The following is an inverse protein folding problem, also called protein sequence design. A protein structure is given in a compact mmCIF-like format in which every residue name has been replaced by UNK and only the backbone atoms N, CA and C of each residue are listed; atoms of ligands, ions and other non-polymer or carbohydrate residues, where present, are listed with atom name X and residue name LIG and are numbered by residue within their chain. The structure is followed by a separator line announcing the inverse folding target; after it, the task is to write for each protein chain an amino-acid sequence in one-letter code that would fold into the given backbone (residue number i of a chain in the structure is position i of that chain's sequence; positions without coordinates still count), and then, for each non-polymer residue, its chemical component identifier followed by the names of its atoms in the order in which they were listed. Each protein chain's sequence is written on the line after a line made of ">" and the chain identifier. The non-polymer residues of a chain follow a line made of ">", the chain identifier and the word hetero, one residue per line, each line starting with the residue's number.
data_IF_105507611564
#
_entry.id   IF_105507611564
#
_cell.length_a   1.000
_cell.length_b   1.000
_cell.length_c   1.000
_cell.angle_alpha   90.00
_cell.angle_beta   90.00
_cell.angle_gamma   90.00
#
_symmetry.space_group_name_H-M   'P 1'
#
loop_
_entity.id
_entity.type
_entity.pdbx_description
1 polymer ?
#
# COMPACT_ATOMS: atom_id res chain seq x y z
N UNK A 1 -3.20 -16.29 -5.25
CA UNK A 1 -1.72 -16.97 -6.01
C UNK A 1 -1.03 -17.69 -5.59
N UNK A 2 -0.45 -17.81 -4.51
CA UNK A 2 0.35 -18.18 -3.79
C UNK A 2 -0.24 -19.95 -3.07
N UNK A 3 -1.72 -19.31 -2.92
CA UNK A 3 -2.52 -20.70 -1.90
C UNK A 3 -3.36 -21.54 -2.84
N UNK A 4 -3.26 -21.33 -3.95
CA UNK A 4 -3.47 -21.87 -5.10
C UNK A 4 -2.34 -22.68 -5.52
N UNK A 5 -1.56 -22.27 -5.89
CA UNK A 5 0.06 -22.83 -6.55
C UNK A 5 0.24 -23.78 -5.65
N UNK A 6 0.38 -23.80 -4.43
CA UNK A 6 1.04 -24.47 -3.37
C UNK A 6 -0.02 -25.63 -2.82
N UNK A 7 -1.71 -25.34 -3.01
CA UNK A 7 -2.75 -26.36 -3.07
C UNK A 7 -2.90 -27.48 -4.38
N UNK A 8 -2.41 -26.82 -5.64
CA UNK A 8 -2.45 -27.64 -6.58
C UNK A 8 -1.43 -28.64 -7.22
N UNK A 9 -0.36 -28.06 -6.23
CA UNK A 9 1.21 -28.71 -6.87
C UNK A 9 2.09 -28.01 -7.82
N UNK A 10 1.82 -26.84 -7.93
CA UNK A 10 2.53 -26.06 -9.13
C UNK A 10 3.91 -25.79 -8.69
N UNK A 11 4.80 -25.33 -9.56
CA UNK A 11 6.04 -24.98 -9.32
C UNK A 11 6.40 -23.73 -9.44
N UNK A 12 7.45 -23.74 -8.81
CA UNK A 12 8.28 -22.42 -8.47
C UNK A 12 8.22 -20.74 -10.06
N UNK A 13 8.46 -21.73 -10.99
CA UNK A 13 8.13 -20.96 -12.30
C UNK A 13 6.97 -20.72 -12.43
N UNK A 14 6.03 -21.41 -12.45
CA UNK A 14 4.42 -21.49 -12.61
C UNK A 14 4.13 -20.24 -11.48
N UNK A 15 4.37 -19.81 -10.18
CA UNK A 15 4.09 -19.66 -9.74
C UNK A 15 4.43 -18.06 -9.98
N UNK A 16 5.49 -17.93 -10.31
CA UNK A 16 6.00 -16.61 -10.80
C UNK A 16 5.19 -16.16 -12.05
N UNK A 17 5.13 -16.77 -12.97
CA UNK A 17 4.07 -16.46 -14.11
C UNK A 17 2.75 -15.57 -13.63
N UNK A 18 2.35 -16.41 -12.71
CA UNK A 18 0.79 -16.53 -11.64
C UNK A 18 1.43 -14.70 -11.35
N UNK A 19 1.99 -14.54 -10.32
CA UNK A 19 2.56 -13.49 -10.11
C UNK A 19 2.71 -12.31 -10.57
N UNK A 20 3.52 -12.18 -12.07
CA UNK A 20 3.67 -11.49 -12.81
C UNK A 20 2.37 -11.14 -13.47
N UNK A 21 1.78 -11.84 -13.75
CA UNK A 21 0.02 -11.12 -14.65
C UNK A 21 -0.60 -10.79 -13.83
N UNK A 22 -0.48 -11.34 -12.46
CA UNK A 22 -1.42 -10.47 -11.13
C UNK A 22 -0.83 -8.83 -11.20
N UNK A 23 0.87 -8.99 -10.93
CA UNK A 23 1.51 -7.06 -10.65
C UNK A 23 0.61 -6.64 -12.43
N UNK A 24 0.96 -7.01 -13.55
CA UNK A 24 0.78 -6.92 -14.67
C UNK A 24 -0.68 -5.61 -14.89
N UNK A 25 -1.78 -6.71 -14.54
CA UNK A 25 -3.32 -6.21 -14.56
C UNK A 25 -3.58 -5.33 -13.25
N UNK A 26 -2.39 -5.39 -12.38
CA UNK A 26 -2.56 -4.58 -11.05
C UNK A 26 -2.59 -3.01 -11.57
N UNK A 27 -1.40 -3.01 -12.00
CA UNK A 27 -0.81 -1.67 -12.31
C UNK A 27 -1.17 -1.20 -13.27
N UNK A 28 -1.77 -1.90 -14.69
CA UNK A 28 -2.27 -1.05 -15.63
C UNK A 28 -3.44 -0.65 -15.27
N UNK A 29 -4.13 -1.56 -14.92
CA UNK A 29 -5.69 -1.18 -14.07
C UNK A 29 -5.60 0.09 -13.48
N UNK A 30 -4.78 0.09 -12.24
CA UNK A 30 -4.46 1.67 -11.46
C UNK A 30 -4.22 2.69 -12.29
N UNK A 31 -3.29 2.24 -13.78
CA UNK A 31 -3.32 3.51 -14.11
C UNK A 31 -4.32 3.88 -14.91
N UNK A 32 -4.53 3.06 -15.91
CA UNK A 32 -6.19 3.58 -16.21
C UNK A 32 -6.99 3.60 -15.74
N UNK A 33 -7.75 3.46 -14.90
CA UNK A 33 -8.95 3.38 -14.10
C UNK A 33 -8.45 3.73 -12.70
N UNK A 34 -8.94 5.63 -12.73
CA UNK A 34 -9.05 6.24 -10.96
C UNK A 34 -10.10 6.27 -10.49
N UNK A 35 -9.95 4.86 -9.47
CA UNK A 35 -11.45 4.64 -8.67
C UNK A 35 -11.22 5.37 -7.43
N UNK A 36 -10.72 5.99 -7.14
CA UNK A 36 -10.12 6.83 -6.13
C UNK A 36 -11.41 8.30 -6.41
N UNK A 37 -11.49 9.00 -7.75
CA UNK A 37 -12.10 9.79 -8.09
C UNK A 37 -14.19 9.15 -8.20
N UNK A 38 -14.51 8.31 -8.32
CA UNK A 38 -15.66 7.70 -8.31
C UNK A 38 -15.81 7.61 -6.49
N UNK A 39 -15.15 7.49 -5.19
CA UNK A 39 -15.22 6.90 -4.27
C UNK A 39 -15.33 5.42 -4.09
N UNK A 40 -14.62 4.70 -5.01
CA UNK A 40 -14.77 3.15 -4.86
C UNK A 40 -13.51 3.20 -4.68
N UNK A 41 -13.25 2.07 -3.18
CA UNK A 41 -11.75 1.08 -2.90
C UNK A 41 -11.23 0.13 -4.08
N UNK A 42 -9.96 0.86 -3.75
CA UNK A 42 -9.07 0.46 -4.90
C UNK A 42 -8.90 -1.51 -4.64
N UNK A 43 -9.07 -1.62 -3.66
CA UNK A 43 -9.12 -3.81 -3.82
C UNK A 43 -10.05 -3.61 -4.98
N UNK A 44 -10.99 -3.28 -5.72
CA UNK A 44 -12.05 -3.59 -7.17
C UNK A 44 -11.03 -3.86 -7.72
N UNK A 45 -9.87 -3.33 -7.82
CA UNK A 45 -8.52 -4.01 -9.07
C UNK A 45 -8.12 -5.19 -8.49
N UNK A 46 -8.35 -5.76 -7.25
CA UNK A 46 -7.24 -6.85 -6.86
C UNK A 46 -7.94 -7.77 -7.10
N UNK A 47 -9.08 -7.92 -6.66
CA UNK A 47 -9.59 -9.05 -7.34
C UNK A 47 -9.64 -9.41 -8.94
N UNK A 48 -9.74 -8.46 -9.88
CA UNK A 48 -9.65 -8.97 -11.45
C UNK A 48 -8.14 -9.57 -11.38
N UNK A 49 -7.11 -8.84 -10.78
CA UNK A 49 -6.23 -8.61 -10.88
C UNK A 49 -5.19 -10.38 -10.47
N UNK A 50 -5.51 -10.89 -9.30
CA UNK A 50 -5.60 -11.93 -8.55
C UNK A 50 -6.16 -13.26 -9.37
N UNK A 51 -7.49 -12.96 -9.97
CA UNK A 51 -7.75 -13.87 -11.14
C UNK A 51 -7.52 -14.20 -11.65
N UNK A 52 -6.84 -13.21 -12.73
CA UNK A 52 -5.73 -13.07 -13.92
C UNK A 52 -4.44 -13.85 -13.18
N UNK A 53 -3.93 -13.76 -12.47
CA UNK A 53 -2.66 -14.76 -11.82
C UNK A 53 -2.94 -15.96 -11.77
N UNK A 54 -4.08 -16.28 -10.86
CA UNK A 54 -4.52 -17.64 -11.06
C UNK A 54 -5.09 -18.29 -12.19
N UNK A 55 -5.43 -17.87 -12.92
CA UNK A 55 -6.01 -18.04 -14.44
C UNK A 55 -4.44 -18.57 -15.25
N UNK A 56 -3.59 -17.91 -15.20
CA UNK A 56 -2.25 -17.78 -15.71
C UNK A 56 -1.26 -18.76 -15.53
N UNK A 57 -0.82 -18.72 -13.93
CA UNK A 57 -1.04 -20.04 -12.48
C UNK A 57 -1.12 -21.48 -13.33
N UNK A 58 -2.54 -21.64 -13.20
CA UNK A 58 -3.18 -22.76 -13.90
C UNK A 58 -3.19 -22.91 -15.07
N UNK A 59 -3.10 -22.19 -15.99
CA UNK A 59 -3.04 -22.11 -17.82
C UNK A 59 -4.36 -22.63 -17.89
N UNK A 60 -4.99 -21.98 -17.36
CA UNK A 60 -6.39 -21.53 -17.73
C UNK A 60 -6.83 -20.82 -19.27
N UNK A 61 -7.64 -21.61 -20.20
CA UNK A 61 -8.12 -20.86 -21.74
C UNK A 61 -8.78 -19.54 -21.29
N UNK A 62 -8.58 -18.84 -22.00
CA UNK A 62 -9.10 -17.71 -21.95
C UNK A 62 -10.53 -17.05 -21.24
N UNK A 63 -11.27 -18.12 -21.86
CA UNK A 63 -12.74 -17.49 -21.75
C UNK A 63 -13.01 -18.29 -20.22
N UNK A 64 -12.06 -19.28 -19.80
CA UNK A 64 -12.39 -19.27 -18.30
C UNK A 64 -12.12 -18.45 -17.26
N UNK A 65 -10.48 -17.44 -17.50
CA UNK A 65 -10.02 -16.73 -17.37
C UNK A 65 -10.93 -14.98 -16.86
N UNK A 66 -11.65 -14.67 -18.24
CA UNK A 66 -12.51 -14.03 -18.93
C UNK A 66 -13.53 -13.59 -18.08
N UNK A 67 -13.98 -15.54 -17.67
CA UNK A 67 -15.81 -15.34 -16.71
C UNK A 67 -14.64 -14.96 -15.57
N UNK A 68 -13.96 -15.60 -15.10
CA UNK A 68 -13.54 -15.33 -13.59
C UNK A 68 -13.03 -14.02 -13.25
N UNK A 69 -12.55 -13.12 -13.95
CA UNK A 69 -12.10 -11.98 -14.15
C UNK A 69 -13.58 -11.24 -13.80
N UNK A 70 -14.73 -11.34 -14.22
CA UNK A 70 -16.03 -10.77 -14.42
C UNK A 70 -16.49 -11.13 -12.67
N UNK A 71 -16.44 -12.22 -13.02
CA UNK A 71 -16.86 -12.41 -11.27
C UNK A 71 -16.18 -11.66 -10.12
N UNK A 72 -15.15 -11.53 -10.58
CA UNK A 72 -14.23 -11.31 -9.14
C UNK A 72 -14.44 -9.78 -8.71
N UNK A 73 -14.12 -9.05 -10.34
CA UNK A 73 -14.26 -7.73 -9.91
C UNK A 73 -16.25 -7.24 -9.84
N UNK A 74 -17.45 -7.84 -10.14
CA UNK A 74 -18.21 -8.01 -9.95
C UNK A 74 -18.87 -7.95 -7.81
N UNK A 75 -18.10 -8.89 -7.29
CA UNK A 75 -18.03 -9.26 -5.94
C UNK A 75 -17.14 -8.67 -5.14
N UNK A 76 -15.76 -8.18 -5.83
CA UNK A 76 -14.74 -7.80 -5.04
C UNK A 76 -14.88 -5.66 -4.80
N UNK A 77 -16.27 -5.41 -5.36
CA UNK A 77 -16.11 -3.67 -5.75
C UNK A 77 -16.70 -3.22 -3.92
N UNK A 78 -16.44 -2.77 -3.75
CA UNK A 78 -16.46 -1.48 -2.25
C UNK A 78 -16.14 -0.07 -2.63
N UNK A 79 -16.88 0.53 -1.67
CA UNK A 79 -17.20 1.85 -1.49
C UNK A 79 -16.00 2.50 -0.53
N UNK A 80 -15.33 3.36 -0.92
CA UNK A 80 -14.17 3.97 -0.32
C UNK A 80 -15.06 4.28 1.40
N UNK A 81 -15.63 4.25 2.23
CA UNK A 81 -15.54 4.24 3.59
C UNK A 81 -15.28 3.59 4.02
N UNK A 82 -14.61 2.13 3.81
CA UNK A 82 -13.48 1.22 4.24
C UNK A 82 -12.36 2.17 4.31
N UNK A 83 -12.08 3.17 4.22
CA UNK A 83 -10.42 4.31 4.48
C UNK A 83 -11.12 5.78 4.78
N UNK A 84 -12.12 5.94 5.71
CA UNK A 84 -12.39 7.35 5.90
C UNK A 84 -12.67 7.43 7.30
N UNK A 85 -12.74 8.39 7.70
CA UNK A 85 -13.62 8.34 9.36
C UNK A 85 -13.08 7.24 10.44
N UNK A 86 -14.00 6.57 11.33
CA UNK A 86 -13.25 5.61 12.03
C UNK A 86 -12.99 4.30 10.79
N UNK A 87 -11.46 4.19 10.70
CA UNK A 87 -11.41 3.17 10.44
C UNK A 87 -10.77 1.92 11.20
N UNK A 88 -11.66 0.87 10.48
CA UNK A 88 -11.91 -0.10 10.96
C UNK A 88 -11.27 -1.78 10.30
N UNK A 89 -11.01 -2.60 11.10
CA UNK A 89 -9.75 -3.57 10.59
C UNK A 89 -10.57 -4.61 9.02
N UNK A 90 -11.53 -3.82 8.87
CA UNK A 90 -11.94 -4.18 7.28
C UNK A 90 -11.08 -3.59 6.71
N UNK A 91 -10.36 -2.38 7.12
CA UNK A 91 -9.19 -2.01 6.05
C UNK A 91 -7.84 -3.44 5.81
N UNK A 92 -7.76 -3.86 6.77
CA UNK A 92 -6.54 -4.93 6.21
C UNK A 92 -7.19 -6.46 6.05
N UNK A 93 -8.35 -6.26 6.32
CA UNK A 93 -8.64 -7.87 5.44
C UNK A 93 -9.53 -7.92 3.66
N UNK A 94 -10.02 -6.55 3.79
CA UNK A 94 -10.61 -6.69 2.12
C UNK A 94 -9.49 -6.66 1.45
N UNK A 95 -7.97 -6.38 0.71
CA UNK A 95 -7.52 -7.40 -0.02
C UNK A 95 -7.45 -8.84 0.30
N UNK A 96 -7.33 -9.58 1.38
CA UNK A 96 -7.81 -10.67 1.64
C UNK A 96 -8.80 -11.21 1.54
N UNK A 97 -9.88 -10.42 1.25
CA UNK A 97 -11.56 -11.02 0.90
C UNK A 97 -11.81 -10.95 -0.27
N UNK A 98 -10.90 -9.59 -1.45
CA UNK A 98 -10.39 -10.15 -2.69
C UNK A 98 -9.49 -11.03 -2.99
N UNK A 99 -8.63 -11.74 -2.58
CA UNK A 99 -7.71 -12.98 -3.03
C UNK A 99 -8.81 -13.86 -2.82
N UNK A 100 -9.40 -14.79 -1.44
CA UNK A 100 -10.41 -15.05 -1.78
C UNK A 100 -11.41 -15.29 -2.49
N UNK A 101 -12.20 -14.47 -2.77
CA UNK A 101 -13.30 -13.99 -3.78
C UNK A 101 -12.62 -14.36 -5.31
N UNK A 102 -11.63 -14.23 -5.67
CA UNK A 102 -10.67 -14.56 -6.82
C UNK A 102 -10.41 -15.91 -7.21
N UNK A 103 -10.18 -17.14 -6.01
CA UNK A 103 -10.14 -18.06 -5.76
C UNK A 103 -11.43 -18.53 -6.09
N UNK A 104 -12.28 -18.03 -5.64
CA UNK A 104 -13.94 -18.73 -5.67
C UNK A 104 -14.37 -19.01 -7.45
N UNK A 105 -14.25 -17.28 -7.70
CA UNK A 105 -14.27 -16.94 -8.88
C UNK A 105 -13.67 -18.14 -10.00
N UNK A 106 -12.53 -18.27 -10.28
CA UNK A 106 -11.69 -19.25 -10.72
C UNK A 106 -12.25 -20.64 -10.45
N UNK A 107 -12.48 -21.23 -9.56
CA UNK A 107 -12.99 -22.72 -9.18
C UNK A 107 -14.13 -22.54 -9.85
N UNK A 108 -15.46 -21.61 -9.97
CA UNK A 108 -16.62 -21.33 -10.49
C UNK A 108 -16.74 -21.10 -12.12
N UNK A 109 -15.85 -20.77 -12.65
CA UNK A 109 -15.41 -20.70 -13.76
C UNK A 109 -14.90 -22.32 -14.50
N UNK A 110 -13.75 -22.44 -14.20
CA UNK A 110 -13.42 -23.87 -14.47
C UNK A 110 -14.46 -24.73 -14.18
N UNK A 111 -15.68 -24.65 -13.59
CA UNK A 111 -16.65 -25.48 -13.37
C UNK A 111 -17.93 -25.30 -14.86
N UNK A 112 -17.45 -24.21 -15.74
CA UNK A 112 -18.50 -23.45 -16.41
C UNK A 112 -19.21 -22.34 -15.99
N UNK A 113 -19.25 -22.54 -15.13
CA UNK A 113 -19.89 -21.20 -14.36
C UNK A 113 -19.62 -19.62 -15.31
N UNK A 114 -20.60 -18.92 -15.88
CA UNK A 114 -20.86 -17.91 -16.32
C UNK A 114 -21.05 -16.61 -15.55
N UNK A 115 -20.24 -15.25 -15.54
CA UNK A 115 -20.17 -14.22 -15.01
C UNK A 115 -21.30 -13.35 -15.72
N UNK A 116 -21.73 -12.09 -15.18
CA UNK A 116 -22.59 -11.30 -15.56
C UNK A 116 -21.15 -10.31 -16.92
N UNK A 117 -21.65 -10.09 -18.21
CA UNK A 117 -20.77 -9.84 -19.28
C UNK A 117 -21.36 -8.88 -19.92
N UNK A 118 -20.91 -8.11 -20.82
CA UNK A 118 -19.36 -7.63 -20.17
C UNK A 118 -19.19 -7.06 -18.74
N UNK A 119 -18.02 -7.46 -18.18
CA UNK A 119 -18.44 -6.91 -16.58
C UNK A 119 -18.86 -5.23 -16.59
N UNK A 120 -17.27 -4.99 -17.33
CA UNK A 120 -16.64 -3.21 -17.66
C UNK A 120 -17.44 -2.54 -18.51
N UNK A 121 -18.04 -2.70 -19.38
CA UNK A 121 -18.86 -2.45 -20.29
C UNK A 121 -20.04 -2.22 -20.92
N UNK A 122 -20.84 -3.49 -20.11
CA UNK A 122 -22.06 -3.58 -20.53
C UNK A 122 -22.81 -2.30 -19.74
N UNK A 123 -24.53 -2.56 -20.19
CA UNK A 123 -25.36 -1.36 -20.45
C UNK A 123 -25.49 -1.22 -18.68
N UNK A 124 -25.52 -2.33 -17.61
CA UNK A 124 -25.60 -2.15 -16.38
C UNK A 124 -24.27 -2.53 -15.68
N UNK A 125 -23.08 -2.34 -16.45
CA UNK A 125 -22.00 -2.19 -15.85
C UNK A 125 -20.92 -1.81 -15.27
N UNK A 126 -19.77 -2.24 -14.59
CA UNK A 126 -19.24 -1.74 -13.97
C UNK A 126 -18.51 0.29 -13.96
N UNK A 127 -18.22 0.37 -15.65
CA UNK A 127 -18.08 1.69 -16.48
C UNK A 127 -19.39 2.54 -16.14
N UNK A 128 -20.48 1.98 -16.40
CA UNK A 128 -21.54 2.90 -16.40
C UNK A 128 -22.36 3.27 -15.12
N UNK A 129 -22.31 2.58 -13.82
CA UNK A 129 -22.90 2.39 -12.58
C UNK A 129 -21.92 3.26 -12.01
N UNK A 130 -21.13 2.71 -11.35
CA UNK A 130 -19.76 2.79 -10.59
C UNK A 130 -18.79 3.95 -10.73
N UNK A 131 -18.51 4.22 -11.91
CA UNK A 131 -17.65 5.18 -12.53
C UNK A 131 -18.15 6.35 -13.46
N UNK A 132 -17.65 6.80 -14.85
CA UNK A 132 -17.94 7.39 -14.95
C UNK A 132 -18.98 7.79 -16.17
N UNK A 133 -19.91 6.40 -15.99
CA UNK A 133 -21.43 6.84 -16.91
C UNK A 133 -21.28 5.82 -18.27
N UNK A 134 -22.36 5.43 -18.98
CA UNK A 134 -22.24 4.48 -19.87
C UNK A 134 -21.28 4.88 -21.20
N UNK A 135 -21.41 6.38 -21.20
CA UNK A 135 -20.63 6.42 -22.60
C UNK A 135 -18.90 6.62 -22.04
N UNK A 136 -18.54 6.64 -21.06
CA UNK A 136 -17.15 7.21 -20.74
C UNK A 136 -16.23 5.24 -21.36
N UNK A 137 -15.18 5.53 -21.43
CA UNK A 137 -14.00 4.32 -22.18
C UNK A 137 -12.89 4.43 -21.44
N UNK A 138 -12.20 3.67 -21.39
CA UNK A 138 -10.89 3.40 -20.91
C UNK A 138 -10.01 3.17 -21.33
N UNK A 139 -8.50 3.21 -21.33
CA UNK A 139 -7.56 2.60 -22.39
C UNK A 139 -6.91 1.50 -21.36
N UNK A 140 -6.63 0.62 -21.34
CA UNK A 140 -5.55 -0.17 -20.15
C UNK A 140 -4.10 -0.62 -20.71
N UNK A 141 -3.28 -0.08 -20.53
CA UNK A 141 -2.41 -0.53 -21.34
C UNK A 141 -1.74 -1.83 -20.72
N UNK A 142 -2.00 -2.57 -21.55
CA UNK A 142 -1.78 -4.15 -21.46
C UNK A 142 -0.63 -4.25 -22.34
N UNK A 143 0.70 -5.00 -21.82
CA UNK A 143 1.23 -5.60 -22.76
C UNK A 143 0.62 -6.49 -24.00
N UNK A 144 2.09 -6.02 -25.40
CA UNK A 144 1.20 -6.99 -26.41
C UNK A 144 2.39 -8.29 -26.33
N UNK A 145 1.05 -9.44 -27.38
CA UNK A 145 2.66 -10.92 -27.56
C UNK A 145 3.32 -10.73 -27.22
N UNK A 146 4.48 -11.16 -26.58
CA UNK A 146 5.95 -11.11 -26.37
C UNK A 146 6.31 -10.39 -25.69
N UNK A 147 5.53 -9.15 -25.45
CA UNK A 147 6.22 -8.17 -24.59
C UNK A 147 6.66 -8.73 -23.28
N UNK A 148 7.44 -8.59 -22.13
CA UNK A 148 7.65 -8.63 -20.97
C UNK A 148 6.25 -7.90 -20.04
N UNK A 149 6.35 -9.02 -19.04
CA UNK A 149 5.62 -8.19 -18.21
C UNK A 149 6.36 -7.89 -16.92
N UNK A 150 6.31 -6.44 -16.51
CA UNK A 150 7.07 -5.35 -16.18
C UNK A 150 6.60 -4.51 -15.21
N UNK A 151 4.96 -4.37 -15.06
CA UNK A 151 4.35 -3.60 -14.14
C UNK A 151 4.48 -4.09 -12.60
N UNK A 152 5.44 -5.14 -12.14
CA UNK A 152 5.56 -5.17 -10.82
C UNK A 152 7.03 -3.81 -10.38
N UNK A 153 7.86 -4.03 -11.76
CA UNK A 153 8.44 -3.02 -11.55
C UNK A 153 8.56 -1.40 -10.87
N UNK A 154 6.86 -1.03 -11.88
CA UNK A 154 6.52 0.22 -11.47
C UNK A 154 5.59 -0.06 -9.87
N UNK A 155 5.50 -1.10 -9.41
CA UNK A 155 5.82 -0.97 -7.74
C UNK A 155 6.25 0.22 -6.65
N UNK A 156 5.32 0.58 -5.87
CA UNK A 156 5.91 1.46 -5.02
C UNK A 156 6.13 0.62 -3.10
N UNK A 157 7.34 0.10 -2.87
CA UNK A 157 7.38 -0.11 -2.16
C UNK A 157 7.36 0.58 -0.51
N UNK A 158 6.77 0.43 0.67
CA UNK A 158 7.06 1.17 1.57
C UNK A 158 8.22 0.75 2.49
N UNK A 159 9.00 1.69 2.74
CA UNK A 159 9.82 1.00 3.74
C UNK A 159 9.28 1.12 5.38
N UNK A 160 8.63 2.22 5.80
CA UNK A 160 7.79 2.65 6.91
C UNK A 160 6.22 1.87 7.15
N UNK A 161 5.98 1.64 8.36
CA UNK A 161 4.89 1.38 7.79
C UNK A 161 3.91 2.04 8.26
N UNK A 162 3.63 2.83 7.69
CA UNK A 162 2.67 4.27 7.30
C UNK A 162 2.30 4.34 5.91
N UNK A 163 1.07 5.27 6.08
CA UNK A 163 0.62 5.46 4.87
C UNK A 163 1.51 5.96 3.38
N UNK A 164 0.97 5.58 2.40
CA UNK A 164 2.42 5.52 0.98
C UNK A 164 2.86 7.26 0.84
N UNK A 165 1.57 8.37 0.98
CA UNK A 165 1.69 9.28 1.06
C UNK A 165 2.59 10.30 2.02
N UNK A 166 3.01 9.65 3.19
CA UNK A 166 3.84 9.33 4.80
C UNK A 166 4.94 9.25 4.14
N UNK A 167 5.71 8.61 2.99
CA UNK A 167 6.91 7.96 3.34
C UNK A 167 7.81 8.54 3.28
N UNK A 168 8.02 9.62 2.07
CA UNK A 168 9.07 10.93 2.04
C UNK A 168 9.10 11.59 3.36
N UNK A 169 8.08 11.88 3.85
CA UNK A 169 8.16 13.21 5.04
C UNK A 169 8.61 12.31 6.36
N UNK A 170 8.42 10.57 6.37
CA UNK A 170 9.03 10.36 7.48
C UNK A 170 10.77 10.68 7.27
N UNK A 171 10.94 10.14 6.11
CA UNK A 171 12.75 10.38 5.65
C UNK A 171 13.30 11.98 5.72
N UNK A 172 12.50 13.00 5.25
CA UNK A 172 12.54 14.37 5.43
C UNK A 172 12.82 14.62 6.82
N UNK A 173 11.55 13.95 7.86
CA UNK A 173 11.64 14.48 9.52
C UNK A 173 13.05 14.14 9.80
N UNK A 174 12.70 12.20 9.67
CA UNK A 174 14.25 12.18 10.41
C UNK A 174 15.39 12.73 9.82
N UNK A 175 16.01 13.17 8.19
CA UNK A 175 16.90 13.86 8.58
C UNK A 175 16.87 14.91 8.92
N UNK A 176 15.83 15.91 8.81
CA UNK A 176 15.93 16.87 9.96
C UNK A 176 16.05 17.12 11.42
N UNK A 177 15.81 16.01 12.20
CA UNK A 177 15.94 15.75 13.14
C UNK A 177 17.49 15.17 13.88
N UNK A 178 17.52 14.45 12.84
CA UNK A 178 19.18 14.36 12.60
C UNK A 178 19.95 15.59 12.73
N UNK A 179 20.27 16.41 11.49
CA UNK A 179 20.81 17.18 11.20
C UNK A 179 20.88 18.60 11.88
N UNK A 180 19.49 19.04 12.44
CA UNK A 180 19.18 19.76 13.52
C UNK A 180 18.42 19.16 14.71
N UNK A 181 19.65 19.01 15.81
CA UNK A 181 18.82 18.12 16.82
C UNK A 181 17.80 19.61 17.70
N UNK A 182 17.95 20.85 17.15
CA UNK A 182 17.36 21.93 18.37
C UNK A 182 15.71 21.83 17.81
N UNK A 183 15.58 20.82 16.70
CA UNK A 183 14.14 20.65 16.22
C UNK A 183 13.27 19.92 16.68
N UNK A 184 13.89 19.41 17.55
CA UNK A 184 13.19 18.27 18.01
C UNK A 184 12.82 18.05 19.86
N UNK A 185 13.05 19.21 20.10
CA UNK A 185 12.52 20.44 21.18
C UNK A 185 10.97 21.22 20.58
N UNK A 186 9.57 21.45 20.94
CA UNK A 186 8.68 21.84 20.69
C UNK A 186 8.60 23.46 20.84
N UNK A 187 9.60 23.28 22.40
CA UNK A 187 9.74 24.91 22.43
C UNK A 187 10.70 25.45 21.68
N UNK A 188 11.13 25.02 21.10
CA UNK A 188 12.23 26.30 19.87
C UNK A 188 10.92 26.39 18.52
N UNK A 189 9.88 25.51 18.32
CA UNK A 189 8.90 25.52 17.15
C UNK A 189 7.97 26.32 17.14
N UNK A 190 7.70 27.40 16.42
CA UNK A 190 6.85 28.00 17.08
C UNK A 190 5.21 27.73 15.16
N UNK A 191 5.78 27.06 14.47
CA UNK A 191 4.88 26.63 13.61
C UNK A 191 5.34 25.66 12.23
N UNK A 192 5.17 24.71 12.12
CA UNK A 192 5.69 23.87 10.78
C UNK A 192 4.38 23.35 9.91
N UNK A 193 4.67 23.87 8.78
CA UNK A 193 3.81 23.90 7.68
C UNK A 193 4.05 22.77 6.54
N UNK A 194 3.66 22.08 5.63
CA UNK A 194 3.99 21.01 4.58
C UNK A 194 2.99 21.37 3.61
N UNK A 195 3.35 21.90 2.50
CA UNK A 195 3.10 22.02 1.57
C UNK A 195 3.12 20.94 0.74
N UNK A 196 2.08 20.51 -0.16
CA UNK A 196 1.79 18.92 -0.97
C UNK A 196 0.47 19.08 -1.63
N UNK A 197 0.51 17.57 -2.00
CA UNK A 197 -0.19 17.78 -3.00
C UNK A 197 -1.65 17.91 -2.14
N UNK A 198 -3.28 17.63 -2.80
CA UNK A 198 -4.45 17.80 -2.87
C UNK A 198 -4.72 16.12 -2.13
N UNK A 199 -4.03 15.02 -2.82
CA UNK A 199 -4.52 13.99 -2.35
C UNK A 199 -3.57 14.01 -0.97
N UNK A 200 -2.20 14.33 -0.41
CA UNK A 200 -2.01 14.18 0.83
C UNK A 200 -2.93 15.33 1.47
N UNK A 201 -2.68 16.37 1.01
CA UNK A 201 -3.50 17.40 1.85
C UNK A 201 -5.00 16.73 2.74
N UNK A 202 -5.56 16.29 1.95
CA UNK A 202 -6.97 15.85 1.86
C UNK A 202 -7.35 14.44 2.51
N UNK A 203 -6.67 13.73 2.10
CA UNK A 203 -6.33 12.13 2.83
C UNK A 203 -5.98 11.53 3.68
N UNK A 204 -4.66 12.29 4.32
CA UNK A 204 -3.77 12.12 5.47
C UNK A 204 -3.09 13.55 6.09
N UNK A 205 -3.73 14.63 5.60
CA UNK A 205 -3.31 16.03 6.42
C UNK A 205 -4.34 16.98 7.12
N UNK A 206 -4.29 18.13 7.51
CA UNK A 206 -5.10 18.94 7.69
C UNK A 206 -6.50 18.82 6.98
N UNK A 207 -6.51 19.16 5.80
CA UNK A 207 -7.36 19.29 4.58
C UNK A 207 -8.67 18.25 4.76
N UNK A 208 -8.28 17.15 5.87
CA UNK A 208 -9.21 16.02 5.71
C UNK A 208 -10.27 16.20 6.75
N UNK A 209 -9.91 17.13 8.09
CA UNK A 209 -11.22 17.63 8.61
C UNK A 209 -11.49 16.76 9.67
N UNK A 210 -10.64 15.41 9.83
CA UNK A 210 -10.90 14.86 10.79
C UNK A 210 -10.14 15.08 11.91
N UNK A 211 -10.57 15.54 13.14
CA UNK A 211 -10.06 15.37 14.80
C UNK A 211 -9.17 14.42 15.21
N UNK A 212 -9.38 13.30 14.70
CA UNK A 212 -8.86 11.68 15.14
C UNK A 212 -7.12 11.83 14.96
N UNK A 213 -6.74 12.55 13.16
CA UNK A 213 -5.66 13.05 13.36
C UNK A 213 -5.15 14.38 14.03
N UNK A 214 -5.49 14.31 15.46
CA UNK A 214 -4.44 15.47 15.95
C UNK A 214 -4.96 14.69 17.66
N UNK A 215 -5.40 13.79 18.06
CA UNK A 215 -5.63 12.73 19.17
C UNK A 215 -5.09 11.97 19.78
N UNK A 216 -4.09 12.14 20.87
CA UNK A 216 -3.16 11.20 21.35
C UNK A 216 -3.53 9.53 21.71
N UNK A 217 -5.42 9.97 21.77
CA UNK A 217 -5.32 8.97 22.34
C UNK A 217 -6.53 7.64 20.65
N UNK A 218 -5.90 7.99 19.70
CA UNK A 218 -6.63 7.68 18.73
C UNK A 218 -5.88 6.32 17.97
N UNK A 219 -6.72 5.29 17.40
CA UNK A 219 -6.22 3.98 16.83
C UNK A 219 -4.86 4.19 16.18
N UNK A 220 -4.05 2.88 15.98
CA UNK A 220 -2.82 2.77 15.44
C UNK A 220 -3.20 2.86 13.72
N UNK A 221 -4.49 2.96 13.16
CA UNK A 221 -4.90 3.05 11.99
C UNK A 221 -4.78 4.42 11.55
N UNK A 222 -5.17 5.16 12.86
CA UNK A 222 -5.67 6.86 12.69
C UNK A 222 -4.79 7.59 12.39
N UNK A 223 -3.54 7.11 13.29
CA UNK A 223 -2.16 7.93 13.67
C UNK A 223 -1.13 7.25 11.96
N UNK A 224 -1.60 6.06 11.44
CA UNK A 224 -1.11 5.71 10.23
C UNK A 224 -1.45 6.67 8.78
N UNK A 225 -2.19 7.47 9.57
CA UNK A 225 -2.94 8.42 8.34
C UNK A 225 -2.60 9.43 9.06
N UNK A 226 -2.17 10.07 9.71
CA UNK A 226 -1.68 11.44 10.17
C UNK A 226 -0.45 11.94 9.94
N UNK A 227 -0.06 12.69 9.09
CA UNK A 227 0.97 13.23 8.50
C UNK A 227 1.44 14.40 9.72
N UNK A 228 0.74 14.85 10.80
CA UNK A 228 1.27 15.75 11.22
C UNK A 228 2.10 15.04 12.75
N UNK A 229 0.87 13.97 13.17
CA UNK A 229 1.81 12.97 14.39
C UNK A 229 2.85 12.35 13.60
N UNK A 230 2.89 11.76 12.47
CA UNK A 230 4.21 11.05 11.75
C UNK A 230 5.78 11.56 11.68
N UNK A 231 5.05 13.10 11.26
CA UNK A 231 6.24 14.11 10.86
C UNK A 231 6.88 14.60 12.48
N UNK A 232 5.56 14.90 13.17
CA UNK A 232 6.41 15.20 14.53
C UNK A 232 7.21 13.64 15.35
N UNK A 233 6.96 12.78 15.35
CA UNK A 233 7.34 11.40 15.86
C UNK A 233 9.04 11.04 15.22
N UNK A 234 8.49 11.16 13.67
CA UNK A 234 9.69 11.18 13.27
C UNK A 234 11.03 11.93 13.07
N UNK A 235 10.58 13.63 13.18
CA UNK A 235 11.26 14.70 14.09
C UNK A 235 12.06 14.48 15.07
N UNK A 236 11.28 13.99 15.93
CA UNK A 236 12.02 13.92 17.20
C UNK A 236 12.37 12.46 18.00
N UNK A 237 12.11 11.40 17.07
CA UNK A 237 12.91 10.63 17.55
C UNK A 237 14.23 10.30 16.86
N UNK A 238 14.51 11.01 15.11
CA UNK A 238 15.32 10.69 13.99
C UNK A 238 14.89 9.02 13.47
N UNK A 239 14.03 8.42 13.88
CA UNK A 239 13.88 7.09 13.68
C UNK A 239 11.80 6.64 13.09
N UNK A 240 11.74 5.95 12.52
CA UNK A 240 10.24 5.76 12.62
C UNK A 240 10.46 4.11 12.99
N UNK A 241 9.51 3.47 13.88
CA UNK A 241 9.70 2.28 13.50
C UNK A 241 8.00 1.68 13.72
N UNK A 242 8.32 0.40 13.60
CA UNK A 242 6.55 -0.02 13.19
C UNK A 242 5.77 -0.44 14.61
N UNK A 243 6.40 -0.41 15.52
CA UNK A 243 5.24 -0.66 16.86
C UNK A 243 5.74 0.27 17.76
N UNK A 244 6.91 1.02 17.64
CA UNK A 244 7.02 1.55 19.23
C UNK A 244 6.74 3.02 18.55
N UNK A 245 6.70 3.77 17.20
CA UNK A 245 5.92 4.70 16.89
C UNK A 245 4.65 4.71 17.28
N UNK A 246 4.02 3.26 17.42
CA UNK A 246 2.69 3.74 17.64
C UNK A 246 2.04 3.48 18.98
N UNK A 247 3.22 3.47 19.94
CA UNK A 247 2.74 2.67 21.62
C UNK A 247 2.25 4.23 21.79
N UNK A 248 1.15 3.99 22.78
CA UNK A 248 0.17 4.57 23.69
C UNK A 248 1.12 5.75 24.48
N UNK A 249 1.73 5.71 25.26
CA UNK A 249 2.78 5.92 26.10
C UNK A 249 4.19 7.31 25.10
N UNK A 250 4.37 6.45 23.62
CA UNK A 250 5.25 7.53 22.99
C UNK A 250 3.76 8.78 22.05
N UNK A 251 2.85 8.21 21.55
CA UNK A 251 1.68 9.09 21.35
C UNK A 251 1.51 10.11 22.37
N UNK A 252 1.46 9.41 23.59
CA UNK A 252 0.48 10.43 24.29
C UNK A 252 1.99 11.72 25.15
N UNK A 253 3.14 11.37 24.38
CA UNK A 253 4.36 12.25 25.39
C UNK A 253 3.96 13.96 25.54
N UNK A 254 3.53 14.59 26.39
CA UNK A 254 3.12 16.37 26.45
C UNK A 254 4.29 17.14 25.68
N UNK A 255 5.51 16.47 24.99
CA UNK A 255 6.02 17.17 24.08
C UNK A 255 5.70 17.16 22.46
N UNK A 256 5.02 15.98 22.29
CA UNK A 256 5.13 15.01 20.91
C UNK A 256 4.01 15.88 20.54
N UNK A 257 2.60 15.83 21.93
CA UNK A 257 1.08 16.44 21.09
C UNK A 257 1.68 18.06 21.38
N UNK A 258 2.38 18.55 21.80
CA UNK A 258 2.83 19.62 21.56
C UNK A 258 3.37 20.50 20.29
N UNK A 259 4.59 19.58 19.67
CA UNK A 259 5.03 19.66 18.62
C UNK A 259 3.96 19.28 18.17
N UNK A 260 3.00 18.07 17.37
CA UNK A 260 2.25 17.65 16.82
C UNK A 260 0.91 18.61 16.34
N UNK A 261 0.44 19.70 17.45
CA UNK A 261 -0.70 20.20 17.81
C UNK A 261 -0.05 21.69 16.74
N UNK A 262 1.34 21.66 16.44
CA UNK A 262 1.95 22.84 15.22
C UNK A 262 1.94 22.68 14.32
N UNK A 263 1.78 21.48 13.59
CA UNK A 263 2.35 20.86 12.22
C UNK A 263 0.76 20.78 11.60
N UNK A 264 0.77 21.86 10.37
CA UNK A 264 -0.53 21.58 9.31
C UNK A 264 -0.22 21.48 7.72
N UNK A 265 -0.63 21.39 7.11
CA UNK A 265 -0.50 20.92 5.81
C UNK A 265 -1.54 21.98 5.33
N UNK A 266 -0.88 22.29 3.51
CA UNK A 266 -1.47 23.16 2.63
C UNK A 266 -1.73 22.24 1.21
N UNK A 267 -2.48 22.35 0.50
CA UNK A 267 -2.39 22.48 -0.98
C UNK A 267 -1.32 23.22 -1.43
N UNK A 268 -0.29 22.85 -2.33
CA UNK A 268 0.88 23.76 -3.07
C UNK A 268 0.03 22.62 -4.86
N UNK A 269 -0.12 23.87 -5.66
CA UNK A 269 -0.74 23.11 -7.00
C UNK A 269 0.52 22.49 -7.65
N UNK A 270 1.64 23.09 -7.71
CA UNK A 270 2.77 22.15 -8.51
C UNK A 270 2.94 20.82 -7.55
N UNK A 271 2.71 20.92 -6.49
CA UNK A 271 3.04 19.65 -5.57
C UNK A 271 1.63 17.92 -6.03
N UNK A 272 0.71 19.50 -6.32
CA UNK A 272 -0.63 18.24 -6.99
C UNK A 272 -0.20 18.02 -8.20
N UNK A 273 -0.06 19.02 -9.33
CA UNK A 273 0.52 18.41 -10.84
C UNK A 273 1.24 17.29 -10.44
N UNK A 274 2.77 17.50 -10.18
CA UNK A 274 3.33 16.27 -9.71
C UNK A 274 3.06 15.12 -9.48
N UNK A 275 2.28 14.82 -8.48
CA UNK A 275 1.05 13.97 -7.54
C UNK A 275 0.67 13.04 -9.05
N UNK A 276 0.25 13.97 -10.14
CA UNK A 276 -0.94 13.68 -11.11
C UNK A 276 -0.27 13.24 -12.41
N UNK A 277 1.14 13.17 -12.30
CA UNK A 277 2.10 13.15 -13.45
C UNK A 277 1.78 11.95 -14.10
N UNK A 278 1.94 11.80 -15.40
CA UNK A 278 2.47 10.02 -15.86
C UNK A 278 3.59 9.84 -15.99
N UNK A 279 4.14 11.05 -16.41
CA UNK A 279 5.63 10.97 -16.52
C UNK A 279 6.64 10.79 -14.99
N UNK A 280 6.87 9.44 -15.09
CA UNK A 280 7.62 9.15 -13.25
C UNK A 280 8.55 9.92 -13.02
N UNK A 281 9.26 10.68 -14.56
CA UNK A 281 10.65 11.48 -13.57
C UNK A 281 10.14 12.80 -12.94
N UNK A 282 8.66 13.23 -13.11
CA UNK A 282 8.24 14.27 -12.71
C UNK A 282 7.78 13.76 -11.11
N UNK A 283 7.17 12.79 -11.43
CA UNK A 283 6.10 12.35 -10.25
C UNK A 283 6.42 12.29 -8.56
N UNK A 284 5.79 12.97 -8.04
CA UNK A 284 6.20 13.06 -6.85
C UNK A 284 5.23 12.89 -5.47
N UNK A 285 5.73 12.14 -4.55
CA UNK A 285 4.72 11.97 -3.82
C UNK A 285 5.04 12.71 -2.40
N UNK A 286 6.06 13.56 -2.01
CA UNK A 286 6.83 14.30 -1.04
C UNK A 286 5.99 15.74 -0.99
N UNK A 287 6.73 16.75 -0.42
CA UNK A 287 6.37 17.67 -0.33
C UNK A 287 7.73 19.32 -0.11
N UNK A 288 7.18 20.44 0.17
CA UNK A 288 8.33 21.43 1.09
C UNK A 288 7.72 21.39 2.72
N UNK A 289 8.75 21.30 3.16
CA UNK A 289 8.64 21.32 4.30
C UNK A 289 8.68 23.04 4.91
N UNK A 290 8.27 23.71 5.80
CA UNK A 290 8.67 25.03 6.34
C UNK A 290 8.74 25.26 8.00
N UNK A 291 9.76 25.21 8.54
CA UNK A 291 9.73 25.47 9.99
C UNK A 291 10.28 26.96 10.49
N UNK A 292 9.29 27.32 11.08
CA UNK A 292 9.23 28.40 12.11
C UNK A 292 9.77 28.32 13.23
N UNK A 293 10.90 29.25 13.74
CA UNK A 293 11.77 28.86 14.79
C UNK A 293 11.18 29.84 15.88
N UNK A 294 10.82 29.68 17.23
CA UNK A 294 10.46 30.42 18.08
C UNK A 294 11.47 32.25 18.21
N UNK A 295 12.92 31.99 18.04
CA UNK A 295 13.72 33.28 17.20
C UNK A 295 13.64 34.10 16.36
N UNK A 296 12.45 33.54 15.19
CA UNK A 296 12.30 33.93 14.00
C UNK A 296 13.14 33.60 13.00
N UNK A 297 13.71 32.72 13.38
CA UNK A 297 14.82 32.08 11.73
C UNK A 297 13.40 30.85 11.33
N UNK A 298 14.03 30.93 10.02
CA UNK A 298 13.38 29.84 9.10
C UNK A 298 13.91 28.69 8.53
N UNK A 299 13.30 27.49 8.62
CA UNK A 299 13.74 26.02 7.96
C UNK A 299 13.00 25.58 6.73
N UNK A 300 13.74 25.58 5.58
CA UNK A 300 13.04 25.41 4.18
C UNK A 300 13.50 24.18 3.98
N UNK A 301 12.98 22.68 3.54
CA UNK A 301 13.54 21.58 2.81
C UNK A 301 12.37 21.20 2.23
N UNK A 302 12.97 19.97 1.49
CA UNK A 302 12.01 19.67 0.56
C UNK A 302 12.26 18.07 0.07
N UNK A 303 11.49 17.20 -0.31
CA UNK A 303 11.57 15.88 -0.52
C UNK A 303 10.61 15.69 -1.89
N UNK A 304 10.89 14.99 -2.92
CA UNK A 304 10.04 14.31 -3.94
C UNK A 304 9.44 13.46 -3.78
N UNK A 305 9.92 12.21 -3.52
CA UNK A 305 10.34 10.80 -3.65
C UNK A 305 10.59 10.19 -2.11
N UNK A 306 10.12 9.33 -1.60
CA UNK A 306 10.99 8.62 -0.24
C UNK A 306 12.30 7.96 -0.94
N UNK A 307 12.89 8.19 -0.04
CA UNK A 307 14.27 7.28 0.28
C UNK A 307 14.06 5.70 -0.42
N UNK A 308 13.17 4.77 -0.19
CA UNK A 308 13.00 3.93 -1.07
C UNK A 308 12.74 3.42 -2.23
N UNK A 309 11.85 4.39 -2.70
CA UNK A 309 11.60 4.70 -4.05
C UNK A 309 12.16 4.36 -5.16
N UNK A 310 12.18 3.72 -6.53
CA UNK A 310 13.02 3.75 -7.24
C UNK A 310 13.95 4.56 -7.47
N UNK A 311 13.23 5.95 -7.67
CA UNK A 311 13.73 7.10 -8.10
C UNK A 311 14.55 8.06 -6.52
N UNK A 312 14.32 7.03 -5.91
CA UNK A 312 15.10 7.95 -4.21
C UNK A 312 16.10 7.54 -4.34
N UNK A 313 16.69 8.01 -3.33
CA UNK A 313 18.07 8.85 -2.29
C UNK A 313 18.93 6.87 -2.18
N UNK A 314 18.16 6.16 -2.04
CA UNK A 314 18.36 4.61 -1.30
C UNK A 314 17.37 3.38 -2.25
N UNK A 315 17.29 3.73 -3.58
CA UNK A 315 15.69 2.64 -3.93
C UNK A 315 15.95 0.93 -3.37
N UNK A 316 15.12 0.62 -2.73
CA UNK A 316 15.20 -0.99 -2.74
C UNK A 316 15.64 -1.72 -3.35
N UNK A 317 16.51 -2.76 -3.16
CA UNK A 317 16.85 -3.79 -3.64
C UNK A 317 16.93 -4.97 -2.46
N UNK A 318 17.53 -5.94 -3.31
CA UNK A 318 17.13 -7.11 -2.39
C UNK A 318 17.71 -7.03 -0.94
N UNK A 319 18.57 -6.22 -1.13
CA UNK A 319 19.30 -6.44 0.42
C UNK A 319 17.86 -5.39 1.14
N UNK A 320 17.64 -4.61 1.06
CA UNK A 320 16.93 -4.06 1.66
C UNK A 320 15.71 -4.41 1.96
N UNK A 321 14.70 -5.29 0.92
CA UNK A 321 14.08 -6.40 1.07
C UNK A 321 14.16 -7.39 2.16
N UNK A 322 15.52 -7.76 2.16
CA UNK A 322 15.49 -8.71 3.48
C UNK A 322 16.06 -8.30 4.98
N UNK A 323 16.50 -7.17 4.91
CA UNK A 323 16.86 -6.69 5.92
C UNK A 323 15.15 -6.15 6.67
N UNK A 324 14.66 -5.81 6.12
CA UNK A 324 13.42 -5.71 6.14
C UNK A 324 12.20 -6.51 6.88
N UNK A 325 12.48 -7.65 6.20
CA UNK A 325 11.78 -8.97 6.57
C UNK A 325 12.39 -9.20 8.33
N UNK A 326 13.63 -9.12 7.92
CA UNK A 326 14.21 -9.45 9.36
C UNK A 326 13.89 -8.74 10.50
N UNK A 327 13.93 -6.95 9.77
CA UNK A 327 12.98 -6.29 11.28
C UNK A 327 12.12 -6.62 11.90
N UNK A 328 11.01 -7.13 10.74
CA UNK A 328 9.44 -7.08 11.03
C UNK A 328 9.33 -8.55 11.74
N UNK A 329 9.74 -9.93 11.28
CA UNK A 329 9.91 -11.15 11.87
C UNK A 329 10.92 -11.24 13.62
N UNK A 330 11.48 -9.89 13.98
CA UNK A 330 12.27 -10.26 15.03
C UNK A 330 11.37 -10.09 16.11
N UNK A 331 11.91 -11.19 16.87
CA UNK A 331 10.79 -11.58 18.25
C UNK A 331 9.33 -12.46 18.05
N UNK A 332 9.26 -12.32 16.65
CA UNK A 332 7.60 -13.58 16.40
C UNK A 332 8.50 -14.65 15.72
N UNK A 333 9.59 -15.00 15.07
CA UNK A 333 10.44 -15.84 14.05
C UNK A 333 11.48 -16.56 14.61
N UNK A 334 11.78 -17.56 14.96
CA UNK A 334 13.14 -17.54 15.35
C UNK A 334 14.12 -17.43 13.83
N UNK A 335 15.63 -16.95 14.76
CA UNK A 335 16.36 -16.44 13.78
C UNK A 335 16.08 -18.14 12.46
N UNK A 336 16.33 -19.42 12.52
CA UNK A 336 16.36 -20.43 11.91
C UNK A 336 15.01 -20.26 10.66
N UNK A 337 14.15 -19.89 11.44
CA UNK A 337 12.61 -19.80 10.52
C UNK A 337 12.86 -18.71 9.23
N UNK A 338 13.98 -17.56 10.17
CA UNK A 338 13.71 -16.88 9.05
C UNK A 338 14.79 -17.23 8.28
N UNK A 339 15.59 -17.74 8.59
CA UNK A 339 16.64 -17.88 7.57
C UNK A 339 16.20 -18.78 6.56
N UNK A 340 15.79 -19.98 6.72
CA UNK A 340 14.65 -21.26 6.38
C UNK A 340 13.62 -20.35 5.51
N UNK A 341 12.68 -19.71 5.61
CA UNK A 341 11.97 -19.05 4.83
C UNK A 341 13.04 -17.81 3.35
N UNK A 342 13.73 -17.39 4.16
CA UNK A 342 14.20 -16.48 3.10
C UNK A 342 14.85 -17.51 1.79
N UNK A 343 15.55 -18.50 2.22
CA UNK A 343 16.38 -19.11 1.26
C UNK A 343 15.56 -20.02 0.19
N UNK A 344 14.17 -20.25 0.84
CA UNK A 344 13.12 -20.56 -0.29
C UNK A 344 12.48 -19.07 -1.16
N UNK A 345 12.72 -18.34 -0.43
CA UNK A 345 11.91 -17.46 -1.10
C UNK A 345 12.57 -16.39 -2.14
N UNK A 346 14.02 -16.15 -1.89
CA UNK A 346 14.79 -16.14 -2.72
C UNK A 346 15.42 -16.83 -4.00
N UNK A 347 15.35 -18.10 -3.90
CA UNK A 347 14.98 -18.91 -5.64
C UNK A 347 13.54 -18.87 -5.77
N UNK A 348 12.63 -18.56 -5.69
CA UNK A 348 11.82 -18.65 -6.24
C UNK A 348 11.37 -19.21 -7.27
N UNK A 349 11.97 -18.55 -8.81
CA UNK A 349 11.54 -19.63 -9.84
C UNK A 349 12.40 -21.08 -10.04
N UNK A 350 13.38 -21.30 -9.11
CA UNK A 350 13.62 -22.88 -9.09
C UNK A 350 13.06 -23.51 -7.80
N UNK A 351 12.01 -23.64 -7.79
CA UNK A 351 11.18 -24.30 -6.48
C UNK A 351 10.38 -25.59 -7.22
N UNK A 352 10.71 -26.62 -6.58
CA UNK A 352 9.33 -28.20 -7.29
C UNK A 352 8.13 -27.29 -6.36
N UNK A 353 7.54 -28.41 -6.99
CA UNK A 353 6.03 -28.20 -5.75
C UNK A 353 5.94 -28.79 -4.38
N UNK A 354 6.67 -29.56 -4.17
CA UNK A 354 7.37 -30.35 -2.59
C UNK A 354 7.94 -28.61 -2.14
N UNK A 355 9.09 -27.96 -2.83
CA UNK A 355 9.55 -27.05 -1.97
C UNK A 355 8.59 -25.42 -1.71
N UNK A 356 7.65 -25.56 -2.75
CA UNK A 356 6.51 -24.18 -2.27
C UNK A 356 5.73 -23.66 -0.99
N UNK A 357 5.64 -25.69 -0.42
CA UNK A 357 5.24 -25.80 0.78
C UNK A 357 6.02 -24.57 1.80
N UNK A 358 7.13 -24.36 1.23
CA UNK A 358 7.99 -23.87 2.48
C UNK A 358 7.90 -21.70 2.39
N UNK A 359 7.25 -21.65 1.12
CA UNK A 359 6.76 -20.11 1.63
C UNK A 359 5.83 -19.91 2.40
N UNK A 360 5.89 -20.73 3.44
CA UNK A 360 5.08 -19.90 4.82
C UNK A 360 5.99 -20.00 5.55
N UNK A 361 5.55 -19.39 7.18
CA UNK A 361 6.28 -19.13 7.96
C UNK A 361 5.42 -19.85 9.32
N UNK A 362 6.37 -20.34 10.28
CA UNK A 362 5.61 -20.78 11.72
C UNK A 362 6.36 -20.07 12.42
N UNK A 363 5.43 -19.29 13.53
CA UNK A 363 5.58 -18.60 14.72
C UNK A 363 6.24 -19.31 15.71
N UNK A 364 7.35 -18.48 16.26
CA UNK A 364 7.85 -18.92 17.73
C UNK A 364 7.52 -19.24 19.00
N UNK A 365 6.02 -18.25 19.04
CA UNK A 365 5.24 -18.64 19.53
C UNK A 365 3.46 -18.89 19.64
N UNK A 366 2.77 -19.60 20.11
CA UNK A 366 1.48 -19.58 19.50
C UNK A 366 0.91 -18.31 19.60
N UNK A 367 0.37 -17.79 18.71
CA UNK A 367 -0.91 -17.10 18.52
C UNK A 367 -1.88 -17.22 19.19
N UNK A 368 -2.06 -15.58 19.24
CA UNK A 368 -3.33 -15.37 20.48
C UNK A 368 -4.71 -15.64 20.14
N UNK A 369 -5.07 -16.89 20.76
CA UNK A 369 -6.55 -17.56 20.20
C UNK A 369 -7.20 -16.54 19.67
N UNK A 370 -7.95 -16.38 18.14
CA UNK A 370 -9.16 -15.61 17.91
C UNK A 370 -10.41 -16.00 18.49
N UNK A 371 -11.48 -15.07 18.39
CA UNK A 371 -12.75 -15.61 19.37
C UNK A 371 -13.57 -16.86 18.17
N UNK A 372 -13.82 -17.40 18.73
CA UNK A 372 -14.56 -19.16 17.65
C UNK A 372 -15.47 -18.13 16.44
N UNK A 373 -15.15 -18.06 15.33
CA UNK A 373 -15.75 -18.02 14.19
C UNK A 373 -17.17 -19.12 13.63
N UNK A 374 -17.23 -19.25 12.86
CA UNK A 374 -18.38 -19.78 12.01
C UNK A 374 -17.71 -21.37 12.06
N UNK A 375 -16.50 -20.96 11.14
CA UNK A 375 -15.06 -21.52 10.19
C UNK A 375 -14.64 -22.65 11.36
#
# INVERSE_FOLDING_TARGET
>A
ILAVAQHTGADGAALLRGLLTGYEIQIDLVRAICLHEHKIDHVAHLGPSAAAGIGTLLNLDKETIFQAIGQALHTTTATRQSRKGEISTWKAHAPAFAGKMAVEAVDRAMRGQTSPSPIYEGEDGFIAWLLSGPDARYEVPLPDSGQPLTGILDSYTKEHSAEYQAQAWIDLARRLGTERPELRDPANIASIVLHTSHHTHYVIGSGANDPQKYDPTASRETLDHSIPYIVAVALQDGAWHHVDSYAPERAARPDTVALWQKITTTEDTEWTRRYHSLDLSEKAFGGRIEIELTDGSRVVDEIAVADAHPLGARPFGRAEYVGKFRMLAEGILSPEEIDRFLDVAQRLPELTPAELGGLTVTAARPLPAAPKGLF
#
